data_IF_881818429796
#
_entry.id   IF_881818429796
#
_cell.length_a   1.000
_cell.length_b   1.000
_cell.length_c   1.000
_cell.angle_alpha   90.00
_cell.angle_beta   90.00
_cell.angle_gamma   90.00
#
_symmetry.space_group_name_H-M   'P 1'
#
loop_
_entity.id
_entity.type
_entity.pdbx_description
1 polymer ?
#
# COMPACT_ATOMS: atom_id res chain seq x y z
N UNK A 1 35.53 10.71 -5.34
CA UNK A 1 34.05 10.10 -6.23
C UNK A 1 33.49 11.26 -6.51
N UNK A 2 32.88 11.08 -7.88
CA UNK A 2 31.72 12.30 -8.39
C UNK A 2 30.36 12.12 -7.70
N UNK A 3 29.70 13.24 -7.48
CA UNK A 3 28.45 13.18 -7.11
C UNK A 3 27.49 11.61 -7.10
N UNK A 4 27.57 11.62 -8.59
CA UNK A 4 27.16 10.36 -9.56
C UNK A 4 27.47 9.35 -8.84
N UNK A 5 28.77 8.93 -8.63
CA UNK A 5 29.04 7.59 -8.20
C UNK A 5 28.44 7.57 -6.38
N UNK A 6 29.09 8.54 -5.85
CA UNK A 6 28.58 8.52 -5.04
C UNK A 6 27.25 8.25 -4.37
N UNK A 7 26.09 8.95 -5.62
CA UNK A 7 24.78 8.57 -5.34
C UNK A 7 24.47 6.94 -5.38
N UNK A 8 25.01 6.97 -6.93
CA UNK A 8 24.94 4.92 -7.39
C UNK A 8 25.48 4.36 -6.15
N UNK A 9 26.38 4.39 -5.69
CA UNK A 9 26.76 3.46 -4.91
C UNK A 9 25.65 3.14 -3.16
N UNK A 10 25.52 4.65 -3.31
CA UNK A 10 24.14 4.63 -2.17
C UNK A 10 22.88 3.87 -2.33
N UNK A 11 22.42 4.33 -3.80
CA UNK A 11 21.49 3.63 -4.46
C UNK A 11 21.76 2.04 -4.27
N UNK A 12 22.57 1.32 -4.66
CA UNK A 12 22.54 0.44 -4.76
C UNK A 12 22.89 -0.67 -3.35
N UNK A 13 23.17 0.07 -2.61
CA UNK A 13 23.35 0.07 -0.44
C UNK A 13 21.91 -0.07 -0.41
N UNK A 14 21.15 1.19 -1.04
CA UNK A 14 20.05 0.94 0.12
C UNK A 14 19.31 -0.72 -0.98
N UNK A 15 19.16 -0.44 -1.64
CA UNK A 15 18.43 -1.69 -2.76
C UNK A 15 18.70 -3.12 -2.28
N UNK A 16 20.17 -3.57 -1.60
CA UNK A 16 20.59 -4.53 -1.11
C UNK A 16 19.95 -4.52 0.31
N UNK A 17 20.16 -3.60 0.75
CA UNK A 17 19.46 -3.58 2.50
C UNK A 17 17.98 -3.76 2.57
N UNK A 18 17.20 -3.10 1.37
CA UNK A 18 16.02 -3.66 1.04
C UNK A 18 15.36 -4.46 1.09
N UNK A 19 16.37 -5.74 -0.15
CA UNK A 19 16.08 -6.94 -0.28
C UNK A 19 16.39 -8.00 0.52
N UNK A 20 17.10 -7.39 1.33
CA UNK A 20 17.74 -8.64 2.22
C UNK A 20 17.46 -8.05 3.76
N UNK A 21 16.61 -7.25 4.15
CA UNK A 21 16.18 -6.83 5.31
C UNK A 21 16.61 -6.85 6.48
N UNK A 22 18.71 -6.71 6.52
CA UNK A 22 19.36 -6.74 7.66
C UNK A 22 19.20 -5.53 8.16
N UNK A 23 18.89 -4.63 8.16
CA UNK A 23 18.61 -3.63 8.98
C UNK A 23 17.02 -2.83 8.69
N UNK A 24 16.37 -2.39 9.38
CA UNK A 24 14.88 -1.58 9.61
C UNK A 24 14.93 -1.04 8.58
N UNK A 25 14.16 -0.74 7.37
CA UNK A 25 13.68 0.00 6.28
C UNK A 25 13.82 1.53 7.12
N UNK A 26 13.64 1.96 7.67
CA UNK A 26 13.84 3.18 8.18
C UNK A 26 15.47 3.64 8.79
N UNK A 27 15.87 2.83 9.21
CA UNK A 27 17.36 2.47 9.48
C UNK A 27 18.06 3.25 8.13
N UNK A 28 17.67 2.14 7.19
CA UNK A 28 18.53 2.34 5.85
C UNK A 28 18.26 3.07 5.10
N UNK A 29 16.85 3.52 5.27
CA UNK A 29 16.58 4.92 4.39
C UNK A 29 17.14 6.50 5.23
N UNK A 30 17.67 6.49 6.47
CA UNK A 30 17.79 7.57 7.53
C UNK A 30 19.58 7.39 7.22
N UNK A 31 20.57 6.12 7.06
CA UNK A 31 21.61 6.35 7.00
C UNK A 31 21.74 6.84 5.26
N UNK A 32 21.01 6.36 4.50
CA UNK A 32 21.43 6.98 2.96
C UNK A 32 21.05 8.37 3.24
N UNK A 33 20.03 9.06 3.95
CA UNK A 33 20.05 10.48 4.09
C UNK A 33 20.98 11.24 4.40
N UNK A 34 21.71 10.22 5.50
CA UNK A 34 22.65 11.13 6.26
C UNK A 34 24.00 11.07 5.47
N UNK A 35 24.19 10.07 4.92
CA UNK A 35 24.96 10.37 3.87
C UNK A 35 25.11 10.81 2.79
N UNK A 36 23.81 11.46 1.95
CA UNK A 36 23.52 12.80 1.06
C UNK A 36 23.94 13.76 1.81
N UNK A 37 24.30 14.51 3.32
CA UNK A 37 24.64 15.44 3.50
C UNK A 37 25.70 14.93 3.87
N UNK A 38 26.28 14.48 4.68
CA UNK A 38 27.36 14.12 4.66
C UNK A 38 28.44 14.13 3.27
N UNK A 39 28.45 13.21 2.65
CA UNK A 39 28.95 13.38 1.02
C UNK A 39 28.79 14.88 0.56
N UNK A 40 28.06 16.34 0.82
CA UNK A 40 28.18 17.54 0.57
C UNK A 40 27.15 17.15 -1.19
N UNK A 41 26.74 15.93 -1.04
CA UNK A 41 25.64 15.93 -2.42
C UNK A 41 23.90 16.73 -2.27
N UNK A 42 23.81 16.54 -0.97
CA UNK A 42 22.76 17.51 -0.86
C UNK A 42 22.89 18.64 0.88
N UNK A 43 22.00 19.66 0.34
CA UNK A 43 21.79 20.11 1.18
C UNK A 43 21.22 20.04 2.50
N UNK A 44 21.65 20.16 4.07
CA UNK A 44 20.47 19.80 5.18
C UNK A 44 18.91 20.08 5.06
N UNK A 45 19.14 21.66 4.27
CA UNK A 45 17.52 21.65 3.91
C UNK A 45 17.15 20.81 2.58
N UNK A 46 17.78 20.52 1.85
CA UNK A 46 16.99 19.33 0.39
C UNK A 46 16.66 18.11 1.11
N UNK A 47 17.67 17.50 1.79
CA UNK A 47 17.61 16.28 2.36
C UNK A 47 16.88 16.13 3.15
N UNK A 48 16.25 16.80 4.09
CA UNK A 48 14.70 17.05 5.14
C UNK A 48 14.01 17.32 4.76
N UNK A 49 13.42 17.70 3.84
CA UNK A 49 12.96 18.32 2.74
C UNK A 49 11.21 17.65 2.92
N UNK A 50 11.68 16.02 2.55
CA UNK A 50 10.66 14.93 2.92
C UNK A 50 10.11 14.91 4.14
N UNK A 51 10.55 15.44 4.93
CA UNK A 51 9.75 15.41 6.40
C UNK A 51 8.72 16.16 6.37
N UNK A 52 8.82 17.79 6.00
CA UNK A 52 7.66 19.22 5.73
C UNK A 52 7.01 18.71 4.59
N UNK A 53 6.91 16.98 3.71
CA UNK A 53 5.93 17.20 2.49
C UNK A 53 4.66 17.38 2.93
N UNK A 54 3.25 17.61 1.93
CA UNK A 54 2.21 17.87 2.39
C UNK A 54 1.26 16.35 2.01
N UNK A 55 2.24 15.51 1.77
CA UNK A 55 1.29 14.05 1.31
C UNK A 55 1.82 13.49 2.68
N UNK A 56 2.96 13.36 3.40
CA UNK A 56 3.70 13.18 4.72
C UNK A 56 3.02 13.10 5.63
N UNK A 57 2.29 14.77 5.84
CA UNK A 57 1.55 14.91 7.09
C UNK A 57 0.00 15.06 6.54
N UNK A 58 -0.55 14.75 5.59
CA UNK A 58 -1.77 13.64 5.17
C UNK A 58 -1.32 12.25 5.58
N UNK A 59 -0.18 11.50 5.58
CA UNK A 59 -0.10 10.48 6.29
C UNK A 59 -0.56 10.13 7.77
N UNK A 60 0.24 10.87 8.33
CA UNK A 60 0.27 11.15 10.09
C UNK A 60 -1.53 11.08 10.20
N UNK A 61 -1.95 11.99 9.67
CA UNK A 61 -3.43 12.16 9.75
C UNK A 61 -4.28 10.99 9.61
N UNK A 62 -3.87 10.35 8.51
CA UNK A 62 -4.56 9.21 8.13
C UNK A 62 -4.23 8.28 8.97
N UNK A 63 -2.99 7.70 9.82
CA UNK A 63 -2.86 7.44 10.36
C UNK A 63 -3.30 7.05 12.26
N UNK A 64 -4.19 8.61 12.40
CA UNK A 64 -4.66 8.88 13.20
C UNK A 64 -6.02 8.58 13.45
N UNK A 65 -6.46 8.85 12.04
CA UNK A 65 -8.08 8.41 11.77
C UNK A 65 -8.25 7.05 11.38
N UNK A 66 -7.80 6.59 10.66
CA UNK A 66 -7.53 4.80 10.54
C UNK A 66 -7.43 4.19 12.20
N UNK A 67 -6.70 4.90 12.80
CA UNK A 67 -6.87 4.12 14.37
C UNK A 67 -7.75 4.41 14.74
N UNK A 68 -8.28 5.72 14.95
CA UNK A 68 -9.77 5.90 15.96
C UNK A 68 -10.85 4.81 15.08
N UNK A 69 -10.81 4.43 14.10
CA UNK A 69 -11.60 3.38 14.00
C UNK A 69 -11.49 2.31 13.89
N UNK A 70 -10.31 1.89 14.42
CA UNK A 70 -9.78 0.44 15.00
C UNK A 70 -9.94 0.71 16.47
N UNK A 71 -9.59 1.89 16.87
CA UNK A 71 -9.35 1.88 18.62
C UNK A 71 -10.80 1.86 19.22
N UNK A 72 -11.84 2.36 18.30
CA UNK A 72 -13.14 2.24 19.12
C UNK A 72 -13.90 0.90 18.48
N UNK A 73 -13.15 -0.06 17.96
CA UNK A 73 -14.19 -1.06 17.51
C UNK A 73 -15.24 -0.91 16.27
N UNK A 74 -15.42 -0.05 15.56
CA UNK A 74 -16.12 0.67 14.74
C UNK A 74 -15.95 -0.61 13.54
N UNK A 75 -14.26 -0.96 13.53
CA UNK A 75 -14.40 -1.57 12.07
C UNK A 75 -14.20 -2.89 12.29
N UNK A 76 -14.57 -3.88 13.75
CA UNK A 76 -15.26 -4.82 14.00
C UNK A 76 -16.73 -4.88 13.62
N UNK A 77 -17.36 -3.70 14.03
CA UNK A 77 -18.96 -3.77 13.27
C UNK A 77 -19.15 -3.61 11.69
N UNK A 78 -18.27 -3.03 10.77
CA UNK A 78 -18.22 -3.07 10.04
C UNK A 78 -18.43 -4.52 9.27
N UNK A 79 -17.20 -4.97 9.38
CA UNK A 79 -16.74 -6.95 9.52
C UNK A 79 -18.05 -7.30 9.93
N UNK A 80 -18.61 -7.59 10.99
CA UNK A 80 -19.70 -7.96 11.42
C UNK A 80 -21.17 -8.49 10.19
N UNK A 81 -20.69 -7.06 9.11
CA UNK A 81 -21.73 -7.49 8.18
C UNK A 81 -21.52 -8.49 6.91
N UNK A 82 -20.49 -9.06 6.84
CA UNK A 82 -20.23 -10.70 5.64
C UNK A 82 -21.44 -11.55 6.33
N UNK A 83 -21.41 -11.87 7.45
CA UNK A 83 -22.17 -12.70 7.68
C UNK A 83 -23.53 -12.65 7.42
N UNK A 84 -23.75 -11.66 6.93
CA UNK A 84 -25.64 -11.61 6.90
C UNK A 84 -26.21 -12.12 5.67
N UNK A 85 -24.90 -11.97 4.35
CA UNK A 85 -25.15 -12.46 2.94
C UNK A 85 -24.38 -13.64 2.53
N UNK A 86 -23.97 -14.16 3.24
CA UNK A 86 -23.34 -15.74 2.90
C UNK A 86 -23.46 -16.96 3.32
N UNK A 87 -24.25 -17.56 2.68
CA UNK A 87 -25.04 -18.93 2.98
C UNK A 87 -24.20 -20.04 1.99
N UNK A 88 -22.98 -20.02 1.39
CA UNK A 88 -22.07 -21.05 0.67
C UNK A 88 -20.66 -20.68 1.02
N UNK A 89 -19.47 -21.01 0.93
CA UNK A 89 -18.04 -20.62 1.06
C UNK A 89 -18.04 -19.93 0.20
N UNK A 90 -18.60 -20.06 -1.49
CA UNK A 90 -17.88 -19.40 -2.04
C UNK A 90 -18.07 -17.72 -1.74
N UNK A 91 -19.80 -17.54 -1.87
CA UNK A 91 -20.35 -15.94 -1.31
C UNK A 91 -19.64 -15.40 -0.31
N UNK A 92 -19.49 -16.40 1.01
CA UNK A 92 -18.21 -15.84 1.92
C UNK A 92 -16.82 -15.53 1.42
N UNK A 93 -16.31 -15.97 0.62
CA UNK A 93 -15.22 -15.22 -0.08
C UNK A 93 -15.22 -14.13 -0.87
N UNK A 94 -16.63 -14.01 -1.57
CA UNK A 94 -16.94 -12.64 -2.11
C UNK A 94 -16.96 -11.83 -0.68
N UNK A 95 -18.12 -12.07 -0.08
CA UNK A 95 -18.44 -11.14 0.72
C UNK A 95 -17.03 -10.35 1.61
N UNK A 96 -16.23 -11.38 2.08
CA UNK A 96 -15.02 -11.39 2.63
C UNK A 96 -14.28 -10.11 1.90
N UNK A 97 -13.92 -10.59 0.53
CA UNK A 97 -12.93 -10.14 -0.21
C UNK A 97 -13.48 -8.78 -0.27
N UNK A 98 -14.90 -8.33 -0.52
CA UNK A 98 -16.10 -7.40 -1.09
C UNK A 98 -15.34 -6.47 0.39
N UNK A 99 -15.83 -6.68 1.52
CA UNK A 99 -15.95 -6.11 2.30
C UNK A 99 -14.48 -5.52 2.66
N UNK A 100 -13.12 -6.46 2.58
CA UNK A 100 -12.60 -5.75 3.08
C UNK A 100 -11.52 -5.51 2.18
N UNK A 101 -11.89 -5.10 1.03
CA UNK A 101 -10.87 -4.02 -0.22
C UNK A 101 -12.10 -3.12 0.09
N UNK A 102 -12.96 -3.03 0.18
CA UNK A 102 -13.65 -1.58 0.08
C UNK A 102 -12.96 -0.82 1.38
N UNK A 103 -12.87 -1.34 2.48
CA UNK A 103 -12.57 -0.86 3.55
C UNK A 103 -11.10 -0.62 3.40
N UNK A 104 -10.18 -1.22 3.10
CA UNK A 104 -8.56 -1.07 2.53
C UNK A 104 -8.25 0.10 1.80
N UNK A 105 -9.45 0.16 0.90
CA UNK A 105 -9.31 1.64 0.34
C UNK A 105 -9.02 2.77 0.81
N UNK A 106 -9.70 3.00 2.30
CA UNK A 106 -9.33 3.70 3.24
C UNK A 106 -8.93 3.76 4.43
N UNK A 107 -8.56 2.61 4.78
CA UNK A 107 -7.82 2.12 5.26
C UNK A 107 -6.26 2.03 5.22
N UNK A 108 -5.12 1.56 6.03
CA UNK A 108 -4.40 0.71 5.93
C UNK A 108 -4.45 -0.82 5.43
N UNK A 109 -3.84 -1.36 4.86
CA UNK A 109 -4.13 -3.05 4.05
C UNK A 109 -3.99 -3.49 5.65
N UNK A 110 -2.64 -3.51 6.08
CA UNK A 110 -2.21 -4.09 7.58
C UNK A 110 -3.13 -3.83 8.58
N UNK A 111 -3.65 -2.77 9.19
CA UNK A 111 -4.56 -2.70 9.80
C UNK A 111 -6.03 -3.02 9.57
N UNK A 112 -6.57 -2.92 8.47
CA UNK A 112 -8.06 -3.34 8.06
C UNK A 112 -7.34 -5.02 8.27
N UNK A 113 -6.72 -5.90 7.72
CA UNK A 113 -6.48 -7.12 8.15
C UNK A 113 -6.05 -7.39 9.20
N UNK A 114 -5.64 -6.74 9.98
CA UNK A 114 -5.46 -7.06 11.68
C UNK A 114 -7.20 -7.19 12.27
N UNK A 115 -7.96 -5.98 12.29
CA UNK A 115 -9.10 -5.91 12.65
C UNK A 115 -9.95 -7.18 11.79
N UNK A 116 -10.19 -7.63 10.82
CA UNK A 116 -11.19 -8.63 9.86
C UNK A 116 -10.58 -10.14 10.41
N UNK A 117 -9.13 -10.42 10.38
CA UNK A 117 -8.48 -11.48 10.76
C UNK A 117 -9.27 -12.30 12.05
N UNK A 118 -9.27 -11.99 13.28
CA UNK A 118 -10.15 -12.36 13.95
C UNK A 118 -11.58 -12.67 13.91
N UNK A 119 -12.45 -11.79 13.56
CA UNK A 119 -14.01 -11.38 12.34
C UNK A 119 -14.13 -12.58 11.85
N UNK A 120 -12.99 -13.19 10.76
CA UNK A 120 -13.01 -13.88 9.91
C UNK A 120 -12.97 -15.28 10.34
N UNK A 121 -12.21 -15.58 11.17
CA UNK A 121 -11.93 -16.79 11.92
C UNK A 121 -13.52 -17.24 12.67
N UNK A 122 -13.52 -16.04 13.40
CA UNK A 122 -15.04 -16.52 13.98
C UNK A 122 -16.59 -16.74 13.47
N UNK A 123 -16.33 -16.50 12.08
CA UNK A 123 -17.10 -16.56 10.61
C UNK A 123 -17.12 -18.24 10.35
N UNK A 124 -15.50 -18.58 10.45
CA UNK A 124 -15.57 -19.76 9.88
C UNK A 124 -16.14 -20.94 11.18
N UNK A 125 -15.61 -20.80 12.11
CA UNK A 125 -15.83 -21.19 13.40
C UNK A 125 -17.31 -21.23 13.18
N UNK A 126 -17.76 -20.17 13.03
CA UNK A 126 -19.88 -21.02 12.87
C UNK A 126 -20.26 -21.04 11.66
N UNK A 127 -19.49 -21.41 10.71
CA UNK A 127 -20.40 -21.80 9.57
C UNK A 127 -19.56 -23.37 8.93
N UNK A 128 -18.71 -23.66 9.75
CA UNK A 128 -17.47 -25.47 9.59
C UNK A 128 -16.85 -25.23 8.57
N UNK A 129 -16.85 -23.73 7.76
CA UNK A 129 -15.71 -23.71 6.75
C UNK A 129 -14.39 -23.40 7.37
N UNK A 130 -13.11 -24.55 6.57
CA UNK A 130 -11.47 -23.93 6.62
C UNK A 130 -11.50 -22.14 6.53
N UNK A 131 -10.53 -22.05 7.70
CA UNK A 131 -10.52 -20.27 8.02
C UNK A 131 -9.02 -20.15 6.65
N UNK A 132 -8.35 -21.30 6.54
CA UNK A 132 -7.75 -21.00 5.43
C UNK A 132 -8.19 -21.10 4.05
N UNK A 133 -9.17 -20.90 3.91
CA UNK A 133 -10.15 -20.60 2.50
C UNK A 133 -10.57 -18.97 2.59
N UNK A 134 -10.39 -18.29 3.82
CA UNK A 134 -11.03 -17.38 3.99
C UNK A 134 -10.13 -16.49 4.06
N UNK A 135 -9.10 -16.78 4.64
CA UNK A 135 -7.57 -15.74 4.85
C UNK A 135 -7.10 -15.52 3.66
N UNK A 136 -7.02 -16.26 2.99
CA UNK A 136 -5.62 -15.99 2.16
C UNK A 136 -6.54 -14.87 0.84
N UNK A 137 -7.87 -14.58 0.92
CA UNK A 137 -8.52 -13.81 -0.15
C UNK A 137 -9.11 -12.51 0.38
N UNK A 138 -9.01 -12.80 2.10
CA UNK A 138 -8.35 -11.52 3.01
C UNK A 138 -7.70 -10.51 2.66
N UNK A 139 -6.16 -11.46 3.07
CA UNK A 139 -5.50 -10.30 2.80
C UNK A 139 -5.30 -9.88 1.27
N UNK A 140 -5.36 -10.80 0.62
CA UNK A 140 -5.20 -10.39 -1.25
C UNK A 140 -6.16 -9.43 -1.42
N UNK A 141 -7.74 -9.37 -0.87
CA UNK A 141 -8.40 -8.10 -1.10
C UNK A 141 -8.04 -7.09 -0.42
N UNK A 142 -7.41 -6.44 0.73
CA UNK A 142 -6.32 -5.79 1.66
C UNK A 142 -5.52 -5.17 0.58
N UNK A 143 -4.74 -5.53 -0.36
CA UNK A 143 -3.91 -5.38 -0.84
C UNK A 143 -4.25 -5.07 -2.08
N UNK A 144 -5.21 -5.51 -2.53
CA UNK A 144 -6.21 -4.75 -4.03
C UNK A 144 -6.55 -3.51 -3.62
N UNK A 145 -7.51 -3.45 -2.85
CA UNK A 145 -8.30 -2.32 -1.87
C UNK A 145 -7.99 -1.05 -1.48
N UNK A 146 -6.29 -1.48 -1.09
CA UNK A 146 -5.03 -0.17 -0.96
C UNK A 146 -5.01 0.95 -1.94
N UNK A 147 -5.49 0.27 -3.22
CA UNK A 147 -5.21 0.91 -4.94
C UNK A 147 -6.68 2.05 -5.00
N UNK A 148 -7.40 1.92 -4.14
CA UNK A 148 -9.13 1.99 -4.85
C UNK A 148 -8.99 3.79 -4.57
N UNK A 149 -8.05 4.35 -3.72
CA UNK A 149 -7.81 5.90 -3.43
C UNK A 149 -6.21 5.93 -2.82
N UNK A 150 -6.04 7.30 -3.19
CA UNK A 150 -4.60 8.15 -2.76
C UNK A 150 -4.60 7.46 -1.18
N UNK A 151 -5.22 7.54 -0.27
CA UNK A 151 -4.82 6.82 0.89
C UNK A 151 -5.00 5.41 1.46
N UNK A 152 -5.18 4.62 0.83
CA UNK A 152 -5.73 3.35 0.78
C UNK A 152 -4.06 2.47 1.08
N UNK A 153 -3.18 2.98 0.27
CA UNK A 153 -1.63 2.61 0.50
C UNK A 153 -0.60 3.83 0.60
N UNK A 154 0.26 3.38 1.27
CA UNK A 154 1.75 4.20 1.51
C UNK A 154 2.36 4.88 0.21
N UNK A 155 2.56 3.86 -0.74
CA UNK A 155 3.17 4.06 -2.04
C UNK A 155 2.23 5.42 -3.07
N UNK A 156 1.00 4.97 -3.16
CA UNK A 156 0.10 6.15 -3.67
C UNK A 156 0.19 7.68 -3.65
N UNK A 157 1.04 7.92 -1.81
CA UNK A 157 1.14 9.18 -1.89
C UNK A 157 2.37 9.33 -2.20
N UNK A 158 3.58 8.18 -1.87
CA UNK A 158 4.47 8.67 -2.70
C UNK A 158 4.51 8.76 -3.84
N UNK A 159 3.89 8.06 -4.68
CA UNK A 159 3.77 8.09 -6.21
C UNK A 159 3.24 9.75 -6.63
N UNK A 160 2.24 10.31 -5.88
CA UNK A 160 1.52 11.26 -5.97
C UNK A 160 3.17 12.75 -5.72
N UNK A 161 3.60 12.40 -4.60
CA UNK A 161 4.80 13.74 -4.03
C UNK A 161 5.57 13.18 -5.10
N UNK A 162 5.86 12.58 -5.88
CA UNK A 162 6.67 12.03 -7.28
C UNK A 162 6.56 12.90 -8.70
N UNK A 163 5.06 13.14 -9.11
CA UNK A 163 4.47 13.68 -9.77
C UNK A 163 4.54 15.21 -9.53
N UNK A 164 4.13 15.34 -7.90
CA UNK A 164 4.08 16.65 -7.85
C UNK A 164 5.46 17.38 -8.38
N UNK A 165 6.45 16.87 -7.54
CA UNK A 165 7.93 17.30 -7.91
C UNK A 165 8.00 17.80 -9.37
N UNK A 166 7.73 17.35 -10.14
CA UNK A 166 7.84 17.85 -11.77
C UNK A 166 6.44 18.34 -12.67
N UNK A 167 5.65 18.99 -11.63
CA UNK A 167 4.78 20.01 -11.71
C UNK A 167 3.71 18.75 -12.61
N UNK A 168 3.17 17.64 -12.33
CA UNK A 168 1.85 17.01 -12.39
C UNK A 168 1.26 16.65 -11.64
N UNK A 169 -0.19 15.61 -11.38
CA UNK A 169 -0.41 15.61 -10.42
C UNK A 169 -1.48 14.24 -10.78
N UNK A 170 -1.90 13.44 -9.61
CA UNK A 170 -2.69 12.21 -9.47
C UNK A 170 -3.88 12.48 -8.36
N UNK A 171 -5.19 12.39 -9.08
CA UNK A 171 -6.41 12.92 -8.45
C UNK A 171 -6.68 11.93 -7.37
N UNK A 172 -7.40 12.21 -6.23
CA UNK A 172 -7.82 11.37 -5.01
C UNK A 172 -8.20 9.72 -5.53
N UNK A 173 -8.84 9.49 -6.80
CA UNK A 173 -9.66 8.27 -6.95
C UNK A 173 -9.00 7.68 -8.13
N UNK A 174 -7.96 8.38 -8.41
CA UNK A 174 -6.66 7.84 -9.79
C UNK A 174 -6.69 6.34 -9.66
N UNK A 175 -5.73 6.13 -8.76
CA UNK A 175 -5.68 4.87 -8.44
C UNK A 175 -6.57 3.82 -8.46
N UNK A 176 -7.85 4.31 -8.41
CA UNK A 176 -8.96 3.13 -7.82
C UNK A 176 -9.55 2.80 -9.79
N UNK A 177 -9.05 4.13 -10.71
CA UNK A 177 -9.46 3.76 -12.41
C UNK A 177 -8.62 2.15 -12.32
N UNK A 178 -7.55 1.56 -12.06
CA UNK A 178 -6.73 0.24 -12.13
C UNK A 178 -7.12 -0.37 -10.88
N UNK A 179 -7.25 0.06 -9.64
CA UNK A 179 -7.31 -0.29 -8.64
C UNK A 179 -8.64 -1.45 -8.37
N UNK A 180 -9.93 -0.73 -8.79
CA UNK A 180 -11.30 -1.21 -8.33
C UNK A 180 -11.32 -2.00 -9.53
N UNK A 181 -10.93 -2.19 -10.89
CA UNK A 181 -10.73 -3.34 -11.59
C UNK A 181 -10.22 -4.75 -11.57
N UNK A 182 -9.03 -4.68 -10.63
CA UNK A 182 -8.40 -5.21 -10.29
C UNK A 182 -8.93 -6.50 -9.26
N UNK A 183 -9.51 -5.31 -8.61
CA UNK A 183 -10.33 -6.16 -6.96
C UNK A 183 -11.56 -6.68 -7.97
N UNK A 184 -12.47 -5.82 -8.51
CA UNK A 184 -13.56 -6.89 -9.04
C UNK A 184 -13.22 -8.39 -9.68
N UNK A 185 -11.98 -8.46 -10.75
CA UNK A 185 -11.33 -9.68 -11.26
C UNK A 185 -10.83 -10.61 -10.17
N UNK A 186 -10.34 -9.78 -9.24
CA UNK A 186 -9.83 -10.50 -7.95
C UNK A 186 -11.05 -11.35 -7.71
N UNK A 187 -12.02 -10.69 -6.98
CA UNK A 187 -13.10 -11.61 -6.34
C UNK A 187 -13.72 -12.33 -7.22
N UNK A 188 -14.04 -12.08 -8.66
CA UNK A 188 -14.68 -12.68 -9.36
C UNK A 188 -13.26 -14.17 -9.85
N UNK A 189 -12.27 -14.43 -9.68
CA UNK A 189 -11.39 -15.00 -9.96
C UNK A 189 -11.50 -16.17 -8.97
N UNK A 190 -11.72 -15.48 -7.39
CA UNK A 190 -11.88 -16.60 -6.24
C UNK A 190 -12.63 -16.92 -6.06
N UNK A 191 -14.22 -16.35 -7.07
CA UNK A 191 -15.39 -16.89 -6.94
C UNK A 191 -15.55 -18.00 -8.02
N UNK A 192 -14.78 -18.04 -8.85
CA UNK A 192 -15.20 -19.03 -9.89
C UNK A 192 -13.82 -19.94 -9.80
N UNK A 193 -12.35 -19.68 -9.89
CA UNK A 193 -11.64 -20.75 -10.74
C UNK A 193 -10.51 -20.40 -8.99
N UNK A 194 -10.56 -19.81 -8.81
CA UNK A 194 -9.27 -19.26 -7.90
C UNK A 194 -9.78 -19.93 -6.40
N UNK A 195 -11.03 -20.26 -6.17
CA UNK A 195 -10.78 -20.45 -4.92
C UNK A 195 -10.42 -22.58 -4.74
N UNK A 196 -10.46 -23.03 -6.10
CA UNK A 196 -9.55 -24.31 -5.93
C UNK A 196 -8.14 -24.38 -5.59
N UNK A 197 -7.50 -23.26 -6.00
CA UNK A 197 -6.12 -22.98 -5.24
C UNK A 197 -5.93 -22.64 -3.94
N UNK A 198 -6.73 -22.41 -3.26
CA UNK A 198 -6.76 -22.45 -2.37
C UNK A 198 -6.50 -23.52 -0.80
N UNK A 199 -6.16 -23.77 0.21
CA UNK A 199 -5.67 -24.54 0.74
C UNK A 199 -6.81 -24.56 1.75
N UNK A 200 -7.16 -26.28 1.81
CA UNK A 200 -8.29 -26.68 2.53
C UNK A 200 -8.12 -27.22 4.03
N UNK A 201 -7.09 -26.41 4.95
CA UNK A 201 -6.60 -27.25 6.07
C UNK A 201 -7.62 -27.11 7.56
N UNK A 202 -7.54 -28.22 7.96
CA UNK A 202 -8.66 -27.92 9.12
C UNK A 202 -7.74 -27.52 10.16
N UNK A 203 -7.99 -27.10 11.78
CA UNK A 203 -7.44 -25.64 11.90
C UNK A 203 -6.28 -27.33 13.14
N UNK A 204 -4.89 -26.87 13.00
CA UNK A 204 -4.18 -27.48 14.14
C UNK A 204 -4.51 -27.25 15.67
N UNK A 205 -4.55 -27.93 16.33
CA UNK A 205 -4.76 -27.18 17.61
C UNK A 205 -3.77 -26.55 18.65
N UNK A 206 -2.79 -25.86 17.75
CA UNK A 206 -1.41 -25.28 18.53
C UNK A 206 -1.97 -23.72 18.01
N UNK A 207 -3.00 -22.86 16.96
CA UNK A 207 -3.11 -21.90 16.35
C UNK A 207 -4.38 -21.40 17.23
N UNK A 208 -5.03 -22.16 18.01
CA UNK A 208 -6.61 -21.42 18.70
C UNK A 208 -6.13 -20.60 19.72
N UNK A 209 -5.47 -20.27 20.36
CA UNK A 209 -4.87 -19.61 21.72
C UNK A 209 -4.43 -18.38 21.68
N UNK A 210 -3.96 -18.09 20.25
CA UNK A 210 -3.63 -16.62 20.50
C UNK A 210 -4.37 -15.92 19.65
N UNK A 211 -5.44 -15.89 18.77
CA UNK A 211 -6.35 -15.07 18.75
C UNK A 211 -8.06 -15.62 19.10
N UNK A 212 -7.94 -15.70 20.15
CA UNK A 212 -9.06 -16.13 20.82
C UNK A 212 -9.90 -15.07 21.91
N UNK A 213 -8.98 -14.32 22.18
CA UNK A 213 -9.16 -13.03 22.49
C UNK A 213 -9.51 -12.04 21.61
N UNK A 214 -11.07 -11.78 21.03
CA UNK A 214 -11.45 -10.61 20.21
C UNK A 214 -11.76 -9.77 20.73
N UNK A 215 -10.60 -8.64 20.45
CA UNK A 215 -10.74 -7.59 21.79
C UNK A 215 -12.08 -6.56 22.37
N UNK A 216 -12.47 -6.80 23.35
CA UNK A 216 -14.00 -5.99 23.96
C UNK A 216 -13.53 -5.19 23.53
N UNK A 217 -14.88 -4.77 22.74
CA UNK A 217 -14.74 -3.31 22.64
C UNK A 217 -16.35 -2.78 23.52
N UNK A 218 -16.90 -3.54 24.10
CA UNK A 218 -18.24 -3.43 25.34
C UNK A 218 -18.29 -2.42 25.52
N UNK A 219 -17.51 -2.21 26.43
CA UNK A 219 -16.79 -0.88 27.44
C UNK A 219 -16.76 0.65 26.21
N UNK A 220 -16.37 0.35 25.18
CA UNK A 220 -16.01 1.61 24.62
C UNK A 220 -17.60 1.83 24.15
N UNK A 221 -18.06 3.54 24.32
CA UNK A 221 -19.36 4.49 24.62
C UNK A 221 -19.83 4.33 22.70
N UNK A 222 -20.78 3.96 22.28
CA UNK A 222 -21.17 3.79 21.08
C UNK A 222 -21.13 5.04 20.23
N UNK A 223 -21.13 6.74 21.07
CA UNK A 223 -21.33 7.43 20.52
C UNK A 223 -19.59 7.79 19.84
N UNK A 224 -18.55 7.35 20.49
CA UNK A 224 -16.89 7.18 20.10
C UNK A 224 -17.09 6.35 18.72
N UNK A 225 -17.93 5.36 18.40
CA UNK A 225 -17.86 4.45 17.74
C UNK A 225 -18.33 5.20 16.36
N UNK A 226 -19.65 5.33 16.69
CA UNK A 226 -20.35 6.41 15.69
C UNK A 226 -19.49 8.08 14.84
N UNK A 227 -18.96 8.46 15.84
CA UNK A 227 -18.34 9.29 16.22
C UNK A 227 -16.80 8.94 14.80
N UNK A 228 -16.11 8.10 15.22
CA UNK A 228 -14.90 7.37 14.76
C UNK A 228 -15.62 7.65 13.10
N UNK A 229 -16.49 7.00 12.55
CA UNK A 229 -16.70 6.79 11.63
C UNK A 229 -17.43 8.24 10.73
N UNK A 230 -18.10 8.84 11.36
CA UNK A 230 -18.69 10.36 10.83
C UNK A 230 -17.75 11.20 10.21
N UNK A 231 -16.62 11.26 11.24
CA UNK A 231 -15.62 11.86 11.49
C UNK A 231 -14.60 12.13 10.10
N UNK A 232 -14.29 10.39 9.96
CA UNK A 232 -13.56 9.83 8.91
C UNK A 232 -14.65 9.60 7.39
N UNK A 233 -15.54 9.69 7.32
CA UNK A 233 -16.67 10.31 6.46
C UNK A 233 -16.41 11.36 5.90
N UNK A 234 -17.04 12.60 6.79
CA UNK A 234 -16.71 13.94 6.17
C UNK A 234 -15.22 14.43 5.80
N UNK A 235 -13.54 13.28 6.83
CA UNK A 235 -12.73 13.92 6.29
C UNK A 235 -12.32 13.47 4.60
N UNK A 236 -12.99 12.31 4.32
CA UNK A 236 -12.61 11.76 3.20
C UNK A 236 -13.80 12.44 2.22
N UNK A 237 -14.84 13.04 2.74
CA UNK A 237 -15.39 13.90 1.77
C UNK A 237 -15.04 15.42 1.34
N UNK A 238 -14.69 16.19 2.57
CA UNK A 238 -13.62 17.28 2.57
C UNK A 238 -12.62 17.29 1.01
N UNK A 239 -11.67 16.29 1.47
CA UNK A 239 -10.79 15.45 1.11
C UNK A 239 -11.05 15.48 -0.71
N UNK A 240 -12.14 15.11 -1.00
CA UNK A 240 -12.94 14.90 -2.39
C UNK A 240 -13.26 16.27 -2.98
N UNK A 241 -13.58 16.89 -2.21
CA UNK A 241 -13.96 18.24 -2.77
C UNK A 241 -13.27 19.31 -2.41
N UNK A 242 -11.82 18.84 -2.42
CA UNK A 242 -11.00 20.15 -1.84
C UNK A 242 -11.32 21.63 -2.81
N UNK A 243 -10.84 21.09 -4.23
CA UNK A 243 -11.56 22.65 -5.26
C UNK A 243 -12.92 23.45 -4.81
N UNK A 244 -14.05 22.64 -4.65
CA UNK A 244 -15.16 23.18 -4.07
C UNK A 244 -15.14 24.20 -2.51
N UNK A 245 -14.16 23.35 -1.82
CA UNK A 245 -14.11 23.98 -0.49
C UNK A 245 -13.20 24.93 -0.53
N UNK A 246 -12.10 24.90 -1.05
CA UNK A 246 -10.93 25.60 -0.99
C UNK A 246 -10.15 25.02 0.46
N UNK A 247 -10.43 23.93 0.72
CA UNK A 247 -9.39 23.49 2.20
C UNK A 247 -8.32 22.06 1.24
N UNK A 248 -6.75 22.20 1.32
CA UNK A 248 -6.15 21.22 0.68
C UNK A 248 -6.51 19.91 1.54
N UNK A 249 -6.30 18.69 0.62
CA UNK A 249 -6.32 17.50 1.28
C UNK A 249 -5.74 17.26 2.38
N UNK A 250 -4.67 17.77 2.40
CA UNK A 250 -4.06 17.32 3.88
C UNK A 250 -4.24 17.72 5.00
N UNK A 251 -4.73 19.11 4.61
CA UNK A 251 -5.43 20.07 6.27
C UNK A 251 -6.58 19.69 6.60
N UNK A 252 -7.22 19.00 5.34
CA UNK A 252 -8.71 18.25 5.73
C UNK A 252 -8.44 16.98 6.76
N UNK A 253 -7.59 16.39 6.68
CA UNK A 253 -6.89 15.48 7.42
C UNK A 253 -6.35 15.45 8.21
N UNK A 254 -5.75 16.22 8.85
CA UNK A 254 -5.35 17.34 10.23
C UNK A 254 -6.21 17.55 10.91
N UNK A 255 -7.10 18.58 10.25
CA UNK A 255 -8.77 18.72 11.01
C UNK A 255 -9.64 17.62 11.59
N UNK A 256 -9.72 16.94 10.61
CA UNK A 256 -10.28 14.95 11.10
C UNK A 256 -9.52 14.54 12.47
N UNK A 257 -8.07 14.42 11.90
CA UNK A 257 -7.18 13.76 13.14
C UNK A 257 -7.59 14.64 14.60
N UNK A 258 -7.29 15.95 14.63
CA UNK A 258 -7.70 16.82 15.78
C UNK A 258 -8.85 17.03 16.46
N UNK A 259 -10.08 16.57 15.52
CA UNK A 259 -11.41 16.72 16.13
C UNK A 259 -11.54 15.39 16.78
N UNK A 260 -10.69 14.07 16.24
CA UNK A 260 -11.12 13.23 17.26
C UNK A 260 -9.98 12.95 18.19
N UNK A 261 -9.19 13.65 19.06
CA UNK A 261 -8.29 13.94 19.92
C UNK A 261 -9.07 14.66 20.70
N UNK A 262 -9.55 16.01 20.01
CA UNK A 262 -10.26 17.19 21.28
C UNK A 262 -11.19 16.56 21.56
N UNK A 263 -12.14 15.57 20.80
CA UNK A 263 -13.88 15.49 21.59
C UNK A 263 -13.26 13.99 22.48
N UNK A 264 -12.05 13.98 22.28
CA UNK A 264 -11.97 12.57 23.26
C UNK A 264 -12.41 11.17 22.77
N UNK A 265 -12.80 11.02 21.50
CA UNK A 265 -13.31 9.89 20.66
C UNK A 265 -11.88 8.88 21.22
N UNK A 266 -10.61 9.39 21.16
CA UNK A 266 -9.49 8.63 21.23
C UNK A 266 -8.47 9.42 21.96
N UNK A 267 -7.52 8.78 22.84
CA UNK A 267 -6.78 9.73 23.85
C UNK A 267 -5.74 10.36 22.91
N UNK A 268 -4.62 11.64 23.06
CA UNK A 268 -3.29 11.75 22.63
C UNK A 268 -2.54 10.60 22.52
N UNK A 269 -2.19 9.16 23.51
CA UNK A 269 -1.57 8.48 23.35
C UNK A 269 -1.69 7.39 22.39
N UNK A 270 -3.22 7.28 22.23
CA UNK A 270 -3.82 6.26 21.21
C UNK A 270 -3.58 6.78 20.02
N UNK A 271 -3.69 8.24 19.43
CA UNK A 271 -3.59 8.94 18.52
C UNK A 271 -1.70 8.52 18.00
N UNK A 272 -0.78 9.14 19.02
CA UNK A 272 0.34 8.75 18.59
C UNK A 272 0.76 7.08 18.44
N UNK A 273 0.63 6.04 18.91
CA UNK A 273 0.53 4.61 19.12
C UNK A 273 -0.08 4.33 17.91
N UNK A 274 -0.55 5.20 16.98
CA UNK A 274 -1.56 4.88 15.59
C UNK A 274 -0.84 4.76 14.55
N UNK A 275 0.30 5.62 14.90
CA UNK A 275 1.07 6.85 13.72
C UNK A 275 2.41 5.38 13.46
N UNK A 276 2.43 5.45 12.33
CA UNK A 276 3.70 4.27 11.80
C UNK A 276 5.05 4.88 11.63
N UNK A 277 5.79 5.10 12.66
CA UNK A 277 7.10 5.74 12.43
C UNK A 277 7.64 5.34 11.13
N UNK A 278 7.83 4.19 10.69
CA UNK A 278 8.80 3.33 9.99
C UNK A 278 8.23 3.89 8.34
N UNK A 279 7.37 3.78 8.55
CA UNK A 279 7.10 4.19 7.03
C UNK A 279 6.84 5.75 7.09
N UNK A 280 6.83 7.15 7.71
CA UNK A 280 7.40 8.05 8.01
C UNK A 280 8.72 8.27 7.91
N UNK A 281 9.89 7.55 7.88
CA UNK A 281 11.37 7.40 8.30
C UNK A 281 11.72 7.12 6.53
N UNK A 282 11.10 6.01 6.22
CA UNK A 282 11.37 5.17 5.20
C UNK A 282 10.87 6.38 3.47
N UNK A 283 9.66 7.22 3.74
CA UNK A 283 9.32 8.47 2.97
C UNK A 283 10.22 8.98 2.84
N UNK A 284 10.20 10.03 4.33
CA UNK A 284 11.55 11.24 3.81
C UNK A 284 13.11 10.75 3.46
N UNK A 285 13.41 9.80 3.97
CA UNK A 285 14.41 9.35 3.39
C UNK A 285 14.79 9.26 1.77
N UNK A 286 13.64 8.41 1.42
CA UNK A 286 13.51 7.90 0.04
C UNK A 286 13.60 9.62 -0.94
N UNK A 287 12.97 10.28 -0.37
CA UNK A 287 12.46 11.33 -1.33
C UNK A 287 13.71 12.48 -1.20
N UNK A 288 14.01 12.34 -0.19
CA UNK A 288 15.91 12.34 -0.12
C UNK A 288 17.08 11.70 -0.85
N UNK A 289 16.76 10.40 -1.29
CA UNK A 289 17.21 9.79 -2.22
C UNK A 289 16.73 9.85 -3.94
N UNK A 290 15.60 10.18 -4.22
CA UNK A 290 14.91 10.82 -5.19
C UNK A 290 15.56 12.07 -5.48
N UNK A 291 15.39 12.95 -5.12
CA UNK A 291 16.33 14.10 -4.95
C UNK A 291 17.61 14.44 -5.32
N UNK A 292 18.40 13.59 -4.80
CA UNK A 292 19.64 13.29 -4.76
C UNK A 292 20.15 12.70 -6.77
N UNK A 293 19.24 11.53 -7.08
CA UNK A 293 19.47 11.34 -8.26
C UNK A 293 19.11 12.30 -9.19
N UNK A 294 17.98 13.13 -9.17
CA UNK A 294 17.77 13.99 -10.24
C UNK A 294 18.55 15.11 -10.26
N UNK A 295 19.65 15.62 -8.68
CA UNK A 295 20.26 16.84 -8.81
C UNK A 295 22.15 16.69 -9.18
N UNK A 296 22.35 15.22 -8.98
CA UNK A 296 23.01 14.79 -9.24
C UNK A 296 23.18 14.18 -10.96
N UNK A 297 22.33 13.91 -11.65
CA UNK A 297 22.39 13.14 -12.66
C UNK A 297 22.26 12.12 -12.97
N UNK A 298 22.38 11.28 -11.77
CA UNK A 298 22.59 9.93 -11.53
C UNK A 298 21.06 9.35 -12.17
N UNK A 299 19.79 10.23 -11.63
CA UNK A 299 18.77 9.21 -12.65
C UNK A 299 18.92 9.35 -13.71
N UNK A 300 19.47 10.03 -14.65
CA UNK A 300 19.41 10.01 -16.17
C UNK A 300 20.57 9.42 -16.41
N UNK A 301 21.51 8.94 -15.79
CA UNK A 301 22.39 8.15 -16.10
C UNK A 301 21.75 6.72 -15.64
N UNK A 302 21.05 5.89 -15.29
CA UNK A 302 19.97 4.77 -15.34
C UNK A 302 19.50 4.72 -16.29
N UNK A 303 18.61 6.08 -16.61
CA UNK A 303 17.78 6.22 -17.43
C UNK A 303 18.32 5.15 -19.11
N UNK A 304 19.22 6.14 -19.51
CA UNK A 304 20.17 6.18 -20.53
C UNK A 304 20.78 4.04 -21.13
N UNK A 305 21.49 3.90 -19.41
CA UNK A 305 21.59 2.50 -19.24
C UNK A 305 20.27 1.78 -19.82
N UNK A 306 19.25 1.93 -18.93
CA UNK A 306 18.08 1.10 -19.33
C UNK A 306 17.99 1.16 -20.80
N UNK A 307 17.84 2.04 -21.34
CA UNK A 307 16.86 2.32 -22.71
C UNK A 307 18.16 1.81 -23.81
N UNK A 308 19.17 1.59 -23.34
CA UNK A 308 20.52 0.85 -24.20
C UNK A 308 20.21 -0.15 -24.10
N UNK A 309 19.97 -0.96 -23.18
CA UNK A 309 19.26 -2.35 -22.77
C UNK A 309 18.37 -2.82 -23.61
N UNK A 310 17.38 -1.89 -23.33
CA UNK A 310 15.58 -2.35 -24.03
C UNK A 310 15.96 -1.93 -25.26
N UNK A 311 17.15 -1.67 -26.20
CA UNK A 311 17.13 -1.45 -26.98
C UNK A 311 16.78 -0.07 -28.42
N UNK A 312 17.21 0.31 -29.34
CA UNK A 312 16.65 2.05 -29.71
C UNK A 312 15.34 2.14 -30.20
N UNK A 313 14.57 0.91 -30.45
CA UNK A 313 13.26 0.60 -30.43
C UNK A 313 12.45 0.68 -29.26
N UNK A 314 12.18 1.04 -28.00
CA UNK A 314 11.94 1.19 -26.94
C UNK A 314 10.59 1.84 -27.11
N UNK A 315 9.31 1.41 -26.33
CA UNK A 315 8.86 2.21 -26.57
C UNK A 315 7.79 2.17 -25.02
N UNK A 316 7.43 3.55 -25.11
CA UNK A 316 6.80 3.20 -23.49
C UNK A 316 6.03 2.70 -22.84
N UNK A 317 5.44 1.70 -23.94
CA UNK A 317 4.30 0.59 -23.45
C UNK A 317 5.25 -0.69 -23.11
N UNK A 318 6.21 -0.66 -24.03
CA UNK A 318 7.19 -1.64 -22.75
C UNK A 318 8.22 -1.56 -22.01
N UNK A 319 8.19 -0.16 -21.63
CA UNK A 319 9.00 0.84 -20.47
C UNK A 319 7.86 0.23 -19.24
N UNK A 320 6.60 0.56 -19.67
CA UNK A 320 5.46 0.06 -18.90
C UNK A 320 5.34 -1.05 -18.10
N UNK A 321 5.47 -1.98 -19.28
CA UNK A 321 5.59 -3.53 -19.09
C UNK A 321 6.63 -4.42 -18.23
N UNK A 322 7.61 -3.43 -18.54
CA UNK A 322 9.11 -4.09 -17.76
C UNK A 322 8.98 -3.40 -16.13
N UNK A 323 8.51 -2.15 -15.63
CA UNK A 323 8.28 -1.50 -14.93
C UNK A 323 7.66 -2.18 -13.68
N UNK A 324 6.14 -2.53 -14.66
CA UNK A 324 5.09 -3.10 -13.88
C UNK A 324 5.59 -4.52 -13.24
N UNK A 325 6.09 -5.51 -14.67
CA UNK A 325 6.80 -6.73 -13.99
C UNK A 325 8.02 -6.67 -12.47
N UNK A 326 8.89 -5.83 -12.91
CA UNK A 326 9.75 -5.62 -11.76
C UNK A 326 9.26 -5.30 -10.73
N UNK A 327 8.43 -3.97 -10.67
CA UNK A 327 7.65 -4.60 -9.29
C UNK A 327 6.69 -5.28 -8.77
N UNK A 328 6.09 -5.74 -9.71
CA UNK A 328 5.32 -6.82 -8.99
C UNK A 328 6.22 -8.42 -8.69
N UNK A 329 7.75 -8.48 -9.34
CA UNK A 329 8.12 -9.37 -8.73
C UNK A 329 9.06 -9.29 -7.62
N UNK A 330 9.47 -7.72 -7.40
CA UNK A 330 10.47 -7.55 -6.19
C UNK A 330 9.77 -7.26 -4.93
N UNK A 331 8.10 -7.05 -4.99
CA UNK A 331 7.35 -6.78 -3.81
C UNK A 331 7.08 -7.82 -3.45
N UNK A 332 7.30 -9.21 -3.97
CA UNK A 332 6.93 -10.39 -3.41
C UNK A 332 8.09 -11.31 -2.57
N UNK A 333 9.09 -9.91 -2.53
CA UNK A 333 10.62 -10.29 -2.05
C UNK A 333 10.57 -9.59 -0.82
N UNK A 334 10.09 -8.49 -0.60
CA UNK A 334 10.11 -7.03 -0.02
C UNK A 334 9.14 -6.63 -0.09
N UNK A 335 8.66 -5.62 1.40
CA UNK A 335 7.67 -4.42 1.43
C UNK A 335 7.02 -3.92 0.67
N UNK A 336 5.76 -3.72 0.34
CA UNK A 336 5.40 -2.76 -1.06
C UNK A 336 5.65 -1.36 -1.04
N UNK A 337 5.71 -0.72 -0.12
CA UNK A 337 6.33 0.72 0.47
C UNK A 337 7.72 0.48 -0.38
N UNK A 338 8.63 -0.57 0.38
CA UNK A 338 10.13 -0.31 -0.09
C UNK A 338 9.82 -0.41 -1.90
N UNK A 339 9.71 -1.24 -2.07
CA UNK A 339 9.25 -1.40 -3.89
C UNK A 339 8.52 0.09 -4.26
N UNK A 340 7.85 0.32 -3.76
CA UNK A 340 7.32 1.60 -4.31
C UNK A 340 8.56 2.93 -4.14
N UNK A 341 9.28 2.76 -3.14
CA UNK A 341 10.06 3.93 -3.00
C UNK A 341 11.47 3.81 -3.31
N UNK A 342 11.49 2.61 -4.42
CA UNK A 342 12.94 2.18 -4.37
C UNK A 342 12.30 2.65 -6.35
N UNK A 343 11.55 2.29 -7.08
CA UNK A 343 11.21 2.17 -8.11
C UNK A 343 10.53 3.42 -8.89
N UNK A 344 9.75 4.15 -8.03
CA UNK A 344 9.10 5.86 -8.29
C UNK A 344 10.32 6.61 -8.74
N UNK A 345 11.31 6.73 -8.16
CA UNK A 345 12.50 7.62 -8.57
C UNK A 345 13.03 6.78 -9.90
N UNK A 346 13.25 5.66 -9.85
CA UNK A 346 14.12 5.21 -11.44
C UNK A 346 12.97 5.43 -12.37
N UNK A 347 11.60 5.22 -12.36
CA UNK A 347 10.38 5.07 -13.28
C UNK A 347 10.40 6.54 -13.49
N UNK A 348 10.69 7.24 -12.84
CA UNK A 348 10.66 8.66 -13.15
C UNK A 348 11.59 9.25 -14.33
N UNK A 349 12.63 8.78 -14.17
CA UNK A 349 13.82 9.75 -14.77
C UNK A 349 13.99 9.02 -16.19
N UNK A 350 13.71 7.36 -15.81
CA UNK A 350 13.39 6.20 -17.22
C UNK A 350 12.15 7.35 -18.30
N UNK A 351 11.25 7.50 -17.46
CA UNK A 351 9.92 8.32 -18.54
C UNK A 351 10.19 9.53 -19.13
N UNK A 352 10.53 10.73 -18.20
CA UNK A 352 11.34 11.75 -18.54
C UNK A 352 12.45 11.77 -19.85
N UNK A 353 13.56 10.57 -20.12
CA UNK A 353 14.43 10.46 -20.65
C UNK A 353 13.90 9.97 -22.23
N UNK A 354 12.09 8.96 -21.90
CA UNK A 354 11.72 8.50 -23.28
C UNK A 354 10.74 9.88 -23.80
N UNK A 355 11.02 10.83 -23.11
CA UNK A 355 9.69 12.11 -23.29
C UNK A 355 8.37 11.55 -23.30
N UNK A 356 7.72 10.64 -22.37
CA UNK A 356 6.60 9.83 -21.80
C UNK A 356 6.08 10.47 -20.77
N UNK A 357 4.57 10.64 -20.75
CA UNK A 357 4.34 10.88 -19.40
C UNK A 357 4.38 10.35 -18.46
N UNK A 358 5.17 10.82 -17.14
CA UNK A 358 5.54 9.98 -15.91
C UNK A 358 4.29 9.57 -15.55
N UNK A 359 2.86 9.59 -15.81
CA UNK A 359 2.31 9.46 -14.95
C UNK A 359 1.50 7.61 -15.09
N UNK A 360 1.50 7.02 -16.16
CA UNK A 360 1.16 6.34 -16.48
C UNK A 360 1.91 4.94 -15.86
N UNK A 361 3.88 5.21 -15.51
CA UNK A 361 4.71 4.75 -15.50
C UNK A 361 5.00 4.80 -14.12
N UNK A 362 4.43 5.55 -13.32
CA UNK A 362 4.63 5.59 -12.09
C UNK A 362 3.08 4.93 -11.28
N UNK A 363 2.24 5.51 -11.79
CA UNK A 363 0.77 4.20 -11.51
C UNK A 363 0.96 2.87 -11.48
N UNK A 364 1.68 2.64 -12.39
CA UNK A 364 1.91 0.70 -12.91
C UNK A 364 2.87 0.99 -11.61
N UNK A 365 3.84 1.57 -11.52
CA UNK A 365 5.10 0.97 -10.26
C UNK A 365 4.20 1.20 -8.71
N UNK A 366 3.30 1.78 -8.81
CA UNK A 366 2.65 1.94 -7.44
C UNK A 366 1.64 0.67 -7.26
N UNK A 367 0.47 -0.18 -8.82
CA UNK A 367 -0.36 -0.97 -8.21
C UNK A 367 0.85 -2.30 -8.79
N UNK A 368 1.54 -2.22 -9.21
CA UNK A 368 2.45 -3.11 -8.98
C UNK A 368 2.91 -3.65 -7.70
N UNK A 369 3.59 -2.39 -7.47
CA UNK A 369 4.12 -3.14 -5.33
C UNK A 369 2.83 -3.58 -4.83
N UNK A 370 1.84 -3.09 -4.90
CA UNK A 370 0.75 -3.47 -4.30
C UNK A 370 0.14 -5.19 -4.36
N UNK A 371 1.00 -5.93 -5.69
CA UNK A 371 0.29 -7.12 -6.15
C UNK A 371 1.47 -8.15 -5.52
N UNK A 372 1.50 -8.17 -4.13
CA UNK A 372 2.33 -8.96 -3.25
C UNK A 372 1.82 -10.39 -2.63
N UNK A 373 1.45 -10.90 -3.59
CA UNK A 373 0.39 -12.52 -3.41
C UNK A 373 1.12 -13.75 -3.04
N UNK A 374 2.14 -13.90 -3.85
CA UNK A 374 3.00 -14.98 -4.31
C UNK A 374 3.63 -15.69 -3.22
N UNK A 375 3.95 -14.66 -2.20
CA UNK A 375 4.93 -15.25 -0.79
C UNK A 375 4.25 -14.45 0.22
N UNK A 376 4.85 -15.45 1.67
CA UNK A 376 4.07 -14.88 2.91
C UNK A 376 5.12 -13.49 3.46
N UNK A 377 6.26 -13.21 2.72
CA UNK A 377 7.04 -11.72 3.22
C UNK A 377 6.58 -10.89 2.14
N UNK A 378 6.07 -10.25 1.23
CA UNK A 378 5.62 -9.48 0.54
C UNK A 378 5.04 -8.00 1.38
N UNK A 379 4.04 -8.58 2.26
CA UNK A 379 3.30 -8.01 2.91
C UNK A 379 2.97 -8.24 4.74
N UNK A 380 3.35 -7.54 5.51
CA UNK A 380 3.04 -7.70 7.06
C UNK A 380 1.76 -8.13 7.16
N UNK A 381 0.57 -7.90 6.46
CA UNK A 381 -1.18 -8.41 6.25
C UNK A 381 -0.52 -10.21 6.30
N UNK A 382 0.40 -10.57 5.57
CA UNK A 382 0.32 -11.65 4.38
C UNK A 382 1.40 -12.92 5.59
N UNK A 383 1.89 -12.17 6.63
CA UNK A 383 2.66 -13.23 7.76
C UNK A 383 0.94 -12.81 9.11
N UNK A 384 0.52 -11.85 9.19
CA UNK A 384 -0.54 -12.01 10.46
C UNK A 384 -1.41 -13.30 10.16
N UNK A 385 -1.66 -13.55 8.99
CA UNK A 385 -2.79 -15.20 8.68
C UNK A 385 -1.81 -16.27 8.22
N UNK A 386 -0.45 -16.03 8.06
CA UNK A 386 0.22 -17.18 8.39
C UNK A 386 0.46 -19.05 9.17
N UNK A 387 0.54 -18.51 10.60
CA UNK A 387 0.40 -19.47 11.45
C UNK A 387 -1.20 -19.90 11.47
N UNK A 388 -2.06 -18.52 11.70
CA UNK A 388 -3.91 -19.15 11.63
C UNK A 388 -4.20 -20.00 10.97
N UNK A 389 -3.60 -19.60 9.22
CA UNK A 389 -4.49 -20.06 8.13
C UNK A 389 -3.83 -21.52 8.12
N UNK A 390 -2.61 -21.69 8.76
CA UNK A 390 -1.82 -23.05 8.59
C UNK A 390 -0.84 -23.14 7.38
N UNK A 391 -0.93 -21.79 6.96
CA UNK A 391 -0.50 -21.82 5.42
C UNK A 391 1.33 -22.32 5.48
N UNK A 392 1.30 -22.47 4.33
CA UNK A 392 2.86 -23.14 3.81
C UNK A 392 3.49 -22.14 2.47
N UNK A 393 4.71 -22.10 2.59
CA UNK A 393 5.52 -21.32 1.81
C UNK A 393 4.25 -21.27 0.11
N UNK A 394 4.37 -22.45 -0.30
CA UNK A 394 3.77 -23.35 -1.47
C UNK A 394 1.80 -22.93 -1.66
N UNK A 395 1.57 -22.64 -0.37
CA UNK A 395 0.39 -22.51 -0.69
C UNK A 395 -0.03 -20.37 -0.93
N UNK A 396 0.84 -19.88 -0.84
CA UNK A 396 1.08 -18.58 -1.26
C UNK A 396 1.42 -18.42 -2.53
N UNK A 397 2.11 -19.25 -3.15
CA UNK A 397 2.52 -19.50 -4.39
C UNK A 397 1.42 -19.72 -5.62
N UNK A 398 0.88 -21.06 -4.62
CA UNK A 398 -0.54 -21.49 -5.64
C UNK A 398 -1.35 -20.61 -5.77
N UNK A 399 -1.47 -20.02 -4.82
CA UNK A 399 -3.22 -19.78 -4.74
C UNK A 399 -2.50 -17.45 -5.30
N UNK A 400 -1.37 -17.07 -4.73
CA UNK A 400 -1.21 -16.00 -5.10
C UNK A 400 -0.56 -15.62 -6.59
N UNK A 401 0.48 -16.22 -6.97
CA UNK A 401 1.01 -16.28 -8.14
C UNK A 401 0.18 -15.99 -9.35
N UNK A 402 -1.22 -17.01 -9.73
CA UNK A 402 -1.79 -16.59 -10.57
C UNK A 402 -2.49 -15.17 -10.40
N UNK A 403 -2.88 -14.74 -9.18
CA UNK A 403 -3.47 -13.55 -8.82
C UNK A 403 -2.80 -12.64 -9.44
N UNK A 404 -0.90 -12.73 -9.23
CA UNK A 404 -0.32 -11.81 -9.55
C UNK A 404 -0.40 -11.39 -11.34
N UNK A 405 -0.40 -12.85 -11.84
CA UNK A 405 -0.43 -12.79 -13.30
C UNK A 405 -2.04 -11.92 -13.78
N UNK A 406 -3.19 -12.23 -12.67
CA UNK A 406 -4.01 -11.49 -13.71
C UNK A 406 -4.09 -10.02 -13.26
N UNK A 407 -4.02 -9.67 -12.05
CA UNK A 407 -3.82 -8.34 -11.98
C UNK A 407 -2.37 -7.73 -12.31
N UNK A 408 -1.47 -8.51 -13.10
CA UNK A 408 -0.39 -7.76 -13.84
C UNK A 408 -1.01 -7.16 -15.01
N UNK A 409 -1.65 -7.85 -16.04
CA UNK A 409 -2.54 -8.56 -17.15
C UNK A 409 -3.45 -7.61 -16.90
N UNK A 410 -4.52 -7.59 -16.27
CA UNK A 410 -5.45 -6.27 -16.16
C UNK A 410 -4.64 -4.65 -16.01
N UNK A 411 -3.42 -4.43 -15.12
CA UNK A 411 -3.05 -3.73 -15.53
C UNK A 411 -2.04 -3.12 -16.57
N UNK A 412 -1.69 -3.56 -17.61
CA UNK A 412 -0.83 -3.62 -18.85
C UNK A 412 -2.24 -3.48 -19.36
N UNK A 413 -3.53 -3.90 -19.72
CA UNK A 413 -4.64 -3.50 -20.23
C UNK A 413 -5.08 -1.88 -20.37
N UNK A 414 -5.70 -1.72 -19.12
CA UNK A 414 -5.88 -0.46 -18.45
C UNK A 414 -5.20 0.67 -18.40
N UNK A 415 -4.07 0.48 -18.07
CA UNK A 415 -2.63 1.52 -17.90
C UNK A 415 -2.70 2.04 -19.13
N UNK A 416 -2.58 1.70 -19.65
CA UNK A 416 -2.39 2.48 -21.39
C UNK A 416 -3.41 3.65 -22.13
N UNK A 417 -4.49 2.82 -21.69
CA UNK A 417 -5.79 3.02 -21.71
C UNK A 417 -6.49 4.62 -20.96
N UNK A 418 -6.19 4.37 -19.52
CA UNK A 418 -6.63 5.32 -18.69
C UNK A 418 -5.44 6.60 -18.60
N UNK A 419 -4.67 6.35 -18.71
CA UNK A 419 -3.20 6.95 -18.73
C UNK A 419 -2.43 7.11 -19.95
N UNK A 420 -2.52 7.66 -20.94
CA UNK A 420 -1.53 7.73 -22.41
C UNK A 420 -0.59 8.66 -22.32
N UNK A 421 0.76 7.65 -23.04
CA UNK A 421 1.92 8.15 -22.53
C UNK A 421 2.05 9.17 -23.56
N UNK A 422 1.41 9.94 -24.18
CA UNK A 422 1.32 11.40 -24.69
C UNK A 422 0.20 11.72 -24.88
N UNK A 423 0.09 13.52 -24.57
CA UNK A 423 -1.19 14.54 -24.69
C UNK A 423 -1.22 15.06 -26.40
#
# INVERSE_FOLDING_TARGET
MTPISITLLLLLFVIILFITEKLPLAVTSMIALITLVLTGVLSPKDAFAGFVDNNLILFVAMFIIGGAFFETGMANKTGGIVTKFAHSERELIVAVMTVTGLMSGFLSNTGTAAVLIPVVIGIAAKSGFARSRLLLPLIFAAAMGGNLSLIGAPGNLLGKSALQAIGADIGFFEYGYVGLPILVVGIAFFATVGYKFLPNKKPGSEGESVYDEAQDFSSVPAWKQKASLIIMVLTIIAMIFEKQIGIKFYLSGCIGAIILVATGVISEKQAYKSIDLQTLFVYGGTLALAKALEKTGAGAYIADSVIGLLGSNASPFMLLAVVLLLSCVMTNFMSNFATAALLIPISLNISAAMGADPKAVIVATVIGSSLAFATPIGMPANMMVFAPGGYTFNDYVKAGLPMVIVGYIVSLILLPILFPFYH
#
